data_IF_264054369074
#
_entry.id   IF_264054369074
#
_cell.length_a   1.000
_cell.length_b   1.000
_cell.length_c   1.000
_cell.angle_alpha   90.00
_cell.angle_beta   90.00
_cell.angle_gamma   90.00
#
_symmetry.space_group_name_H-M   'P 1'
#
loop_
_entity.id
_entity.type
_entity.pdbx_description
1 polymer ?
#
# COMPACT_ATOMS: atom_id res chain seq x y z
N UNK A 1 3.12 -1.54 -5.93
CA UNK A 1 4.22 -0.52 -5.37
C UNK A 1 4.90 -0.08 -6.15
N UNK A 2 5.27 1.30 -5.77
CA UNK A 2 6.38 2.00 -7.18
C UNK A 2 7.27 1.84 -6.79
N UNK A 3 8.56 2.32 -7.91
CA UNK A 3 10.02 2.00 -7.86
C UNK A 3 10.62 2.45 -6.81
N UNK A 4 10.52 3.43 -6.33
CA UNK A 4 10.86 4.43 -4.82
C UNK A 4 10.85 3.40 -3.86
N UNK A 5 9.46 3.35 -3.55
CA UNK A 5 9.47 1.96 -2.35
C UNK A 5 9.98 0.99 -2.62
N UNK A 6 10.16 0.26 -3.63
CA UNK A 6 10.91 -0.66 -3.88
C UNK A 6 12.56 -0.53 -3.37
N UNK A 7 13.33 0.24 -3.78
CA UNK A 7 14.60 0.33 -3.61
C UNK A 7 14.97 0.84 -2.04
N UNK A 8 13.78 1.40 -1.29
CA UNK A 8 13.69 1.74 -0.14
C UNK A 8 13.64 0.91 0.40
N UNK A 9 13.08 -0.62 0.14
CA UNK A 9 12.95 -1.71 0.89
C UNK A 9 14.58 -2.38 0.48
N UNK A 10 14.52 -2.71 -0.80
CA UNK A 10 16.19 -2.73 -0.96
C UNK A 10 15.83 -3.77 -1.64
N UNK A 11 14.96 -5.42 -1.60
CA UNK A 11 14.74 -6.03 -1.74
C UNK A 11 13.74 -6.87 -2.39
N UNK A 12 12.44 -7.84 -2.80
CA UNK A 12 11.61 -8.27 -2.98
C UNK A 12 11.19 -8.41 -2.07
N UNK A 13 9.77 -8.60 -1.40
CA UNK A 13 9.45 -8.70 -0.62
C UNK A 13 9.38 -10.93 -0.38
N UNK A 14 10.16 -11.36 0.44
CA UNK A 14 9.92 -13.06 0.66
C UNK A 14 8.29 -13.64 0.63
N UNK A 15 7.98 -14.26 0.08
CA UNK A 15 6.72 -15.26 -0.25
C UNK A 15 5.57 -14.11 -0.75
N UNK A 16 6.17 -13.68 -1.58
CA UNK A 16 4.99 -12.54 -2.63
C UNK A 16 5.29 -12.68 -4.08
N UNK A 17 4.29 -12.36 -4.61
CA UNK A 17 4.80 -11.44 -5.72
C UNK A 17 5.14 -10.68 -6.17
N UNK A 18 6.00 -10.00 -6.56
CA UNK A 18 6.22 -8.65 -6.24
C UNK A 18 5.97 -7.84 -7.50
N UNK A 19 5.45 -6.96 -7.25
CA UNK A 19 5.37 -5.78 -8.64
C UNK A 19 5.50 -4.55 -8.89
N UNK A 20 6.52 -4.46 -9.66
CA UNK A 20 7.08 -2.95 -9.50
C UNK A 20 6.00 -2.10 -10.38
N UNK A 21 5.74 -0.66 -10.17
CA UNK A 21 5.20 0.61 -11.20
C UNK A 21 6.20 1.45 -11.45
N UNK A 22 6.61 1.88 -12.48
CA UNK A 22 7.63 2.70 -12.98
C UNK A 22 6.95 2.97 -14.72
N UNK A 23 7.94 4.61 -14.45
CA UNK A 23 6.82 5.32 -16.45
C UNK A 23 8.92 4.39 -17.16
N UNK A 24 9.41 4.07 -16.04
CA UNK A 24 11.13 3.50 -16.95
C UNK A 24 10.90 2.46 -17.36
N UNK A 25 10.56 2.46 -19.10
CA UNK A 25 10.52 1.40 -19.95
C UNK A 25 11.56 0.37 -20.06
N UNK A 26 12.89 0.98 -19.68
CA UNK A 26 14.32 0.34 -19.23
C UNK A 26 14.42 -0.17 -17.81
N UNK A 27 13.54 0.10 -16.98
CA UNK A 27 13.66 -0.87 -15.52
C UNK A 27 13.40 -2.28 -15.57
N UNK A 28 14.16 -2.68 -14.98
CA UNK A 28 14.15 -4.09 -14.79
C UNK A 28 14.62 -4.95 -13.09
N UNK A 29 14.32 -5.90 -12.72
CA UNK A 29 14.35 -6.15 -11.35
C UNK A 29 14.12 -7.82 -11.47
N UNK A 30 14.98 -8.48 -10.78
CA UNK A 30 15.52 -9.74 -10.83
C UNK A 30 14.45 -10.12 -9.65
N UNK A 31 13.45 -11.17 -10.02
CA UNK A 31 12.33 -11.56 -9.24
C UNK A 31 11.58 -10.94 -8.59
N UNK A 32 10.97 -9.97 -9.77
CA UNK A 32 9.63 -8.74 -9.47
C UNK A 32 9.40 -9.03 -11.23
N UNK A 33 8.13 -8.59 -11.44
CA UNK A 33 7.53 -8.13 -12.51
C UNK A 33 7.24 -6.61 -12.78
N UNK A 34 7.85 -6.05 -13.76
CA UNK A 34 7.82 -4.50 -14.30
C UNK A 34 6.58 -4.33 -15.11
N UNK A 35 5.94 -3.55 -14.80
CA UNK A 35 4.63 -2.50 -15.46
C UNK A 35 4.53 -1.32 -14.85
N UNK A 36 3.49 -0.80 -16.09
CA UNK A 36 4.21 0.99 -16.30
C UNK A 36 3.17 1.83 -16.26
N UNK A 37 2.36 1.19 -15.21
CA UNK A 37 0.73 1.77 -14.56
C UNK A 37 0.05 0.80 -14.21
N UNK A 38 -0.88 1.78 -13.22
CA UNK A 38 -1.62 1.31 -12.28
C UNK A 38 -2.80 0.13 -12.71
N UNK A 39 -3.28 0.24 -14.15
CA UNK A 39 -4.17 -0.54 -14.54
C UNK A 39 -3.30 -2.15 -15.30
N UNK A 40 -2.18 -1.90 -15.23
CA UNK A 40 -1.33 -2.99 -15.73
C UNK A 40 -0.60 -3.64 -14.51
N UNK A 41 -0.45 -3.15 -13.94
CA UNK A 41 -0.37 -3.59 -12.18
C UNK A 41 -1.27 -4.50 -11.66
N UNK A 42 -2.81 -4.11 -10.95
CA UNK A 42 -4.00 -4.66 -10.66
C UNK A 42 -4.22 -5.81 -12.19
N UNK A 43 -4.30 -5.74 -12.92
CA UNK A 43 -4.49 -6.69 -14.05
C UNK A 43 -3.27 -7.98 -13.69
N UNK A 44 -2.33 -7.72 -13.81
CA UNK A 44 -0.82 -8.81 -13.55
C UNK A 44 -1.17 -9.37 -11.88
N UNK A 45 -1.61 -8.11 -10.99
CA UNK A 45 -2.15 -8.94 -9.29
C UNK A 45 -3.54 -9.72 -9.77
N UNK A 46 -4.44 -9.43 -10.27
CA UNK A 46 -5.44 -10.36 -10.51
C UNK A 46 -5.18 -11.34 -10.99
N UNK A 47 -4.09 -11.78 -12.00
CA UNK A 47 -4.86 -12.63 -12.70
C UNK A 47 -3.39 -14.04 -11.89
N UNK A 48 -2.57 -12.84 -10.89
CA UNK A 48 -1.87 -13.86 -10.32
C UNK A 48 -2.36 -14.57 -9.07
N UNK A 49 -3.39 -13.77 -8.71
CA UNK A 49 -4.05 -14.35 -7.70
C UNK A 49 -5.01 -15.21 -7.82
N UNK A 50 -5.77 -15.57 -8.88
CA UNK A 50 -6.46 -16.03 -9.29
C UNK A 50 -5.80 -17.21 -9.99
N UNK A 51 -4.32 -17.33 -10.16
CA UNK A 51 -4.07 -18.93 -10.75
C UNK A 51 -3.28 -19.16 -9.34
N UNK A 52 -2.90 -18.38 -8.56
CA UNK A 52 -2.37 -18.67 -7.30
C UNK A 52 -3.83 -19.08 -5.71
N UNK A 53 -4.67 -18.57 -6.10
CA UNK A 53 -5.67 -18.79 -5.08
C UNK A 53 -5.55 -18.05 -4.17
N UNK A 54 -4.88 -16.53 -4.06
CA UNK A 54 -4.59 -15.49 -3.56
C UNK A 54 -5.77 -14.72 -2.86
N UNK A 55 -6.23 -14.54 -1.89
CA UNK A 55 -7.16 -13.63 -1.13
C UNK A 55 -7.25 -12.28 -1.15
N UNK A 56 -6.08 -11.69 -0.94
CA UNK A 56 -5.50 -10.38 -0.75
C UNK A 56 -4.45 -10.33 -1.99
N UNK A 57 -5.25 -8.95 -2.22
CA UNK A 57 -3.78 -7.69 -3.31
C UNK A 57 -3.24 -6.89 -2.71
N UNK A 58 -2.28 -6.74 -2.09
CA UNK A 58 -1.73 -5.48 -0.97
C UNK A 58 -0.95 -4.14 -2.20
N UNK A 59 -1.40 -2.91 -1.66
CA UNK A 59 -0.73 -1.50 -2.49
C UNK A 59 -0.10 -0.98 -1.22
N UNK A 60 1.16 -1.17 -1.64
CA UNK A 60 2.23 -0.73 -0.27
C UNK A 60 3.02 0.76 -0.21
N UNK A 61 2.54 1.51 -1.58
CA UNK A 61 2.86 3.07 -1.73
C UNK A 61 3.89 3.07 -2.75
N UNK A 62 4.25 4.59 -3.31
CA UNK A 62 4.12 5.27 -2.02
C UNK A 62 3.00 6.36 -2.63
N UNK A 63 3.14 7.28 -2.29
CA UNK A 63 1.58 8.50 -2.13
C UNK A 63 1.17 8.90 -3.41
N UNK A 64 2.10 8.67 -4.92
CA UNK A 64 1.18 8.64 -6.02
C UNK A 64 0.46 7.56 -6.05
N UNK A 65 1.41 6.25 -6.04
CA UNK A 65 0.75 4.84 -6.14
C UNK A 65 -0.97 4.99 -5.09
N UNK A 66 -0.99 5.19 -4.34
CA UNK A 66 -1.74 5.26 -2.97
C UNK A 66 -2.96 6.25 -4.02
N UNK A 67 -2.87 7.07 -4.40
CA UNK A 67 -3.57 8.41 -4.84
C UNK A 67 -4.10 7.64 -5.94
N UNK A 68 -3.67 6.97 -6.92
CA UNK A 68 -4.04 6.52 -8.34
C UNK A 68 -4.92 5.49 -7.92
N UNK A 69 -4.63 4.64 -7.05
CA UNK A 69 -4.92 3.06 -6.50
C UNK A 69 -6.65 3.57 -5.77
N UNK A 70 -7.07 4.38 -5.30
CA UNK A 70 -8.17 4.52 -4.15
C UNK A 70 -9.37 4.06 -4.88
N UNK A 71 -9.44 4.32 -6.25
CA UNK A 71 -10.69 4.03 -6.72
C UNK A 71 -10.93 2.36 -6.91
N UNK A 72 -9.60 1.25 -6.45
CA UNK A 72 -9.63 -0.10 -7.36
C UNK A 72 -9.50 -0.99 -5.94
N UNK A 73 -9.56 -0.40 -4.21
CA UNK A 73 -8.92 -0.46 -3.26
C UNK A 73 -10.59 -0.58 -2.39
N UNK A 74 -10.59 -1.96 -1.58
CA UNK A 74 -11.76 -2.54 -1.12
C UNK A 74 -11.71 -1.96 0.89
N UNK A 75 -10.24 -1.88 1.03
CA UNK A 75 -9.92 -1.75 2.48
C UNK A 75 -8.32 -0.85 2.49
N UNK A 76 -8.57 -0.15 3.79
CA UNK A 76 -7.16 0.49 3.91
C UNK A 76 -6.62 0.34 5.24
N UNK A 77 -5.37 -0.41 5.21
CA UNK A 77 -4.88 -0.22 6.71
C UNK A 77 -3.90 1.12 7.06
N UNK A 78 -4.00 1.83 7.73
CA UNK A 78 -3.63 2.68 8.16
C UNK A 78 -2.80 3.06 9.72
N UNK A 79 -1.74 2.97 9.88
CA UNK A 79 -1.19 3.04 11.25
C UNK A 79 -1.19 4.71 11.34
N UNK A 80 -1.86 4.85 12.21
CA UNK A 80 -1.91 6.75 13.15
C UNK A 80 -0.83 6.58 13.98
N UNK A 81 -0.03 7.82 13.68
CA UNK A 81 1.09 8.04 14.93
C UNK A 81 0.38 9.52 15.43
N UNK A 82 0.21 9.24 17.37
CA UNK A 82 -0.63 9.77 17.71
C UNK A 82 0.45 11.11 18.36
N UNK A 83 1.36 11.83 17.29
CA UNK A 83 2.47 12.88 18.09
C UNK A 83 2.57 13.89 16.58
N UNK A 84 2.81 14.94 17.00
CA UNK A 84 3.45 16.33 16.07
C UNK A 84 4.43 15.75 15.05
N UNK A 85 4.18 15.82 13.97
CA UNK A 85 5.91 15.69 13.15
C UNK A 85 5.53 16.93 12.09
N UNK A 86 6.49 17.52 12.14
CA UNK A 86 6.31 18.68 10.90
C UNK A 86 7.33 17.45 9.65
N UNK A 87 6.66 17.04 8.87
CA UNK A 87 7.29 16.16 7.88
C UNK A 87 6.43 16.83 6.52
N UNK A 88 7.41 16.30 5.84
CA UNK A 88 7.09 16.41 4.55
C UNK A 88 5.95 15.59 3.31
N UNK A 89 5.51 14.38 4.05
CA UNK A 89 5.11 12.92 3.58
C UNK A 89 3.84 13.42 3.93
N UNK A 90 2.48 13.62 3.37
CA UNK A 90 1.64 13.68 4.09
C UNK A 90 0.97 12.48 3.18
N UNK A 91 -0.08 11.51 3.82
CA UNK A 91 -0.85 10.66 3.41
C UNK A 91 -1.99 11.57 3.41
N UNK A 92 -2.74 11.55 2.66
CA UNK A 92 -4.07 11.91 2.11
C UNK A 92 -5.38 11.10 3.18
N UNK A 93 -5.64 11.46 4.08
CA UNK A 93 -6.69 10.29 4.78
C UNK A 93 -7.74 9.96 3.37
N UNK A 94 -8.17 9.10 3.18
CA UNK A 94 -9.48 8.65 2.50
C UNK A 94 -10.66 9.76 3.00
N UNK A 95 -11.49 9.94 1.65
CA UNK A 95 -13.11 10.62 2.54
C UNK A 95 -13.49 9.60 3.19
N UNK A 96 -14.15 10.37 4.47
CA UNK A 96 -14.87 9.26 5.08
C UNK A 96 -16.01 9.36 5.18
N UNK A 97 -16.97 9.99 4.07
CA UNK A 97 -17.85 10.03 3.68
C UNK A 97 -18.01 7.84 3.05
N UNK A 98 -17.01 7.76 2.01
CA UNK A 98 -16.86 6.48 1.36
C UNK A 98 -16.06 5.39 2.00
N UNK A 99 -15.94 5.64 3.39
CA UNK A 99 -14.85 4.08 4.07
C UNK A 99 -15.83 4.31 5.25
N UNK A 100 -15.63 3.20 6.01
CA UNK A 100 -16.16 2.78 7.55
C UNK A 100 -14.93 2.41 8.18
N UNK A 101 -14.58 2.70 9.49
CA UNK A 101 -14.17 2.25 10.23
C UNK A 101 -14.66 0.68 10.82
N UNK A 102 -13.47 -0.17 10.38
CA UNK A 102 -13.98 -1.67 10.90
C UNK A 102 -13.47 -1.91 12.00
N UNK A 103 -12.29 -1.66 11.87
CA UNK A 103 -11.36 -1.63 13.45
C UNK A 103 -10.42 -0.58 14.22
N UNK A 104 -10.05 -0.28 15.30
CA UNK A 104 -9.15 0.69 15.59
C UNK A 104 -8.95 -0.23 17.37
N UNK A 105 -7.23 -0.15 17.13
CA UNK A 105 -6.25 -0.78 17.97
C UNK A 105 -5.44 0.08 17.97
N UNK A 106 -5.30 0.90 19.66
CA UNK A 106 -5.03 1.20 20.33
C UNK A 106 -3.36 0.63 20.79
N UNK A 107 -2.20 1.20 20.34
CA UNK A 107 -0.89 0.48 21.14
C UNK A 107 -0.02 1.72 21.68
N UNK A 108 0.26 1.51 23.02
CA UNK A 108 1.32 2.89 23.59
C UNK A 108 3.05 1.82 23.71
N UNK A 109 3.99 2.37 22.68
CA UNK A 109 5.21 1.46 23.02
C UNK A 109 6.14 2.53 23.61
N UNK A 110 5.84 1.78 24.89
CA UNK A 110 6.83 2.90 25.68
C UNK A 110 8.94 2.96 25.48
N UNK A 111 9.30 1.91 24.85
CA UNK A 111 10.52 2.19 23.87
C UNK A 111 10.71 3.12 23.32
N UNK A 112 9.47 3.45 22.20
CA UNK A 112 9.60 4.72 21.17
C UNK A 112 9.03 6.18 21.54
N UNK A 113 8.34 5.69 23.26
CA UNK A 113 7.17 6.89 23.17
C UNK A 113 6.38 7.33 22.19
N UNK A 114 5.78 6.80 21.78
CA UNK A 114 5.13 7.12 20.36
C UNK A 114 3.93 6.31 20.66
N UNK A 115 2.59 6.93 21.20
CA UNK A 115 1.38 6.11 21.01
C UNK A 115 0.85 5.95 19.22
N UNK A 116 0.37 4.65 18.98
CA UNK A 116 -0.11 4.81 17.94
C UNK A 116 -1.01 3.98 17.80
N UNK A 117 -2.39 3.84 16.75
CA UNK A 117 -3.29 3.02 16.19
C UNK A 117 -3.45 2.62 15.20
N UNK A 118 -3.51 1.13 14.71
CA UNK A 118 -3.61 0.65 13.90
C UNK A 118 -5.31 0.53 13.39
N UNK A 119 -5.46 1.20 12.15
CA UNK A 119 -6.91 1.46 11.53
C UNK A 119 -7.50 0.61 10.72
N UNK A 120 -8.38 0.02 10.40
CA UNK A 120 -8.61 -0.55 9.35
C UNK A 120 -10.34 0.07 8.78
N UNK A 121 -9.97 0.19 7.42
CA UNK A 121 -11.30 1.13 6.86
C UNK A 121 -11.85 0.04 5.73
N UNK A 122 -13.04 -0.30 5.68
CA UNK A 122 -13.69 -0.49 4.57
C UNK A 122 -14.33 0.01 3.93
N UNK A 123 -14.69 -0.12 2.70
CA UNK A 123 -15.04 0.85 0.81
C UNK A 123 -16.67 0.77 1.79
N UNK A 124 -17.66 1.85 1.80
CA UNK A 124 -18.88 1.58 2.00
C UNK A 124 -19.42 2.15 0.14
N UNK A 125 -20.53 0.37 0.43
CA UNK A 125 -20.74 0.40 -1.33
C UNK A 125 -21.42 0.51 -1.61
#
# INVERSE_FOLDING_TARGET
>A
MGRKTFESIGRPLPGRHNIIITRNSEYTCDSCVVVFDIQGAIKEANNFARENDCGEIFIIGGAEIYRQSMDYVDKVYITEVHADFDGDAVFDVPDLSKWQEASRVYHSNEAMNLPYSFVVLNKIS
#
